data_IF_853124734691
#
_entry.id   IF_853124734691
#
_cell.length_a   1.000
_cell.length_b   1.000
_cell.length_c   1.000
_cell.angle_alpha   90.00
_cell.angle_beta   90.00
_cell.angle_gamma   90.00
#
_symmetry.space_group_name_H-M   'P 1'
#
loop_
_entity.id
_entity.type
_entity.pdbx_description
1 polymer ?
#
# COMPACT_ATOMS: atom_id res chain seq x y z
N UNK A 1 12.90 -1.51 20.09
CA UNK A 1 13.55 -0.69 19.44
C UNK A 1 14.90 -0.13 19.81
N UNK A 2 15.60 0.00 19.40
CA UNK A 2 17.40 -0.17 19.67
C UNK A 2 18.21 0.82 19.57
N UNK A 3 17.53 2.55 19.00
CA UNK A 3 17.40 3.62 18.61
C UNK A 3 16.82 4.17 18.90
N UNK A 4 17.26 5.86 18.91
CA UNK A 4 15.95 7.13 19.13
C UNK A 4 15.39 7.21 17.57
N UNK A 5 13.72 7.92 17.29
CA UNK A 5 13.19 7.90 16.26
C UNK A 5 13.51 9.45 15.50
N UNK A 6 12.92 9.82 14.26
CA UNK A 6 13.66 10.80 14.12
C UNK A 6 12.65 12.17 13.74
N UNK A 7 12.00 11.72 15.02
CA UNK A 7 10.80 13.36 15.55
C UNK A 7 11.78 14.27 16.16
N UNK A 8 12.82 14.84 15.47
CA UNK A 8 13.63 15.78 16.13
C UNK A 8 14.56 16.88 15.20
N UNK A 9 15.07 17.71 15.69
CA UNK A 9 15.71 18.34 14.88
C UNK A 9 16.99 17.83 14.37
N UNK A 10 17.75 17.01 15.04
CA UNK A 10 19.20 16.38 15.12
C UNK A 10 18.99 15.08 15.49
N UNK A 11 19.70 13.67 13.94
CA UNK A 11 19.75 12.60 14.53
C UNK A 11 21.28 12.17 14.41
N UNK A 12 21.29 11.19 15.14
CA UNK A 12 22.95 10.60 14.95
C UNK A 12 22.57 9.06 14.41
N UNK A 13 23.33 8.92 13.69
CA UNK A 13 22.89 7.08 12.95
C UNK A 13 24.38 6.81 11.81
N UNK A 14 24.26 5.48 11.69
CA UNK A 14 25.30 5.02 10.58
C UNK A 14 25.16 5.94 9.34
N UNK A 15 26.18 6.55 8.66
CA UNK A 15 26.19 6.48 7.46
C UNK A 15 25.88 5.28 6.55
N UNK A 16 25.88 4.46 6.66
CA UNK A 16 26.06 3.70 6.05
C UNK A 16 24.07 3.30 5.58
N UNK A 17 23.07 3.72 6.30
CA UNK A 17 21.81 3.36 6.22
C UNK A 17 21.49 5.35 5.83
N UNK A 18 22.26 5.97 4.91
CA UNK A 18 21.98 7.53 4.56
C UNK A 18 22.10 7.61 3.35
N UNK A 19 20.74 7.75 2.31
CA UNK A 19 21.18 7.31 1.32
C UNK A 19 20.90 9.33 0.69
N UNK A 20 21.73 10.02 -0.21
CA UNK A 20 21.89 10.94 -0.89
C UNK A 20 20.39 11.11 -1.80
N UNK A 21 19.56 12.06 -1.36
CA UNK A 21 18.33 12.67 -2.23
C UNK A 21 19.26 12.95 -3.34
N UNK A 22 18.72 12.86 -4.81
CA UNK A 22 18.66 13.77 -6.21
C UNK A 22 18.30 14.80 -5.82
N UNK A 23 18.74 16.18 -7.05
CA UNK A 23 18.31 17.34 -6.71
C UNK A 23 16.51 17.52 -7.20
N UNK A 24 16.74 16.40 -7.94
CA UNK A 24 15.09 16.68 -8.66
C UNK A 24 13.91 15.70 -7.19
N UNK A 25 14.51 15.27 -6.34
CA UNK A 25 13.57 14.78 -5.19
C UNK A 25 13.51 15.74 -3.99
N UNK A 26 12.48 16.28 -3.88
CA UNK A 26 12.17 17.25 -2.44
C UNK A 26 11.96 16.24 -1.34
N UNK A 27 12.27 17.11 -0.51
CA UNK A 27 12.41 16.62 1.20
C UNK A 27 10.95 16.14 1.30
N UNK A 28 9.96 16.03 1.19
CA UNK A 28 8.89 15.46 1.24
C UNK A 28 8.44 14.10 0.73
N UNK A 29 8.88 14.32 -0.88
CA UNK A 29 9.25 12.77 -1.36
C UNK A 29 10.25 12.09 -0.58
N UNK A 30 11.43 12.55 -0.52
CA UNK A 30 12.10 11.67 0.30
C UNK A 30 11.69 10.99 1.48
N UNK A 31 10.79 11.58 2.37
CA UNK A 31 9.87 11.32 3.71
C UNK A 31 8.95 10.00 3.33
N UNK A 32 8.47 9.88 1.91
CA UNK A 32 7.63 8.79 1.10
C UNK A 32 9.03 7.69 1.17
N UNK A 33 10.13 7.77 0.93
CA UNK A 33 11.02 6.46 0.41
C UNK A 33 10.85 4.87 1.29
N UNK A 34 10.61 5.61 2.58
CA UNK A 34 10.26 4.56 4.13
C UNK A 34 8.88 3.55 3.44
N UNK A 35 7.53 3.85 3.29
CA UNK A 35 6.83 3.65 2.79
C UNK A 35 6.56 3.18 1.34
N UNK A 36 6.99 3.59 0.63
CA UNK A 36 6.95 3.33 -0.92
C UNK A 36 7.94 2.28 -1.37
N UNK A 37 9.10 2.10 -0.26
CA UNK A 37 10.01 0.57 -0.25
C UNK A 37 9.25 -0.57 0.25
N UNK A 38 8.47 -0.49 1.44
CA UNK A 38 7.07 -1.42 1.89
C UNK A 38 6.19 -1.86 0.56
N UNK A 39 6.03 -0.65 -0.24
CA UNK A 39 4.77 -1.13 -0.92
C UNK A 39 5.60 -1.62 -2.06
N UNK A 40 6.99 -1.25 -2.17
CA UNK A 40 7.65 -1.81 -3.47
C UNK A 40 8.49 -3.58 -3.72
N UNK A 41 8.22 -3.37 -1.76
CA UNK A 41 8.78 -4.61 -2.01
C UNK A 41 7.77 -6.35 -2.21
N UNK A 42 6.29 -5.41 -1.45
CA UNK A 42 5.38 -5.96 -1.89
C UNK A 42 4.59 -6.97 -3.18
N UNK A 43 5.04 -5.52 -4.15
CA UNK A 43 5.00 -5.73 -5.00
C UNK A 43 6.19 -6.56 -6.31
N UNK A 44 7.36 -6.33 -5.55
CA UNK A 44 8.12 -7.68 -6.04
C UNK A 44 7.34 -9.11 -5.61
N UNK A 45 6.86 -9.19 -4.43
CA UNK A 45 6.60 -10.42 -3.98
C UNK A 45 5.06 -10.92 -4.98
N UNK A 46 4.57 -10.07 -5.42
CA UNK A 46 3.51 -10.50 -6.19
C UNK A 46 3.90 -10.96 -7.87
N UNK A 47 5.14 -10.24 -8.18
CA UNK A 47 5.81 -10.54 -9.68
C UNK A 47 5.06 -12.36 -10.42
N UNK A 48 4.74 -12.10 -11.63
CA UNK A 48 4.85 -10.62 -12.67
C UNK A 48 3.21 -10.48 -11.97
N UNK A 49 3.62 -9.35 -12.74
CA UNK A 49 2.43 -8.23 -12.75
C UNK A 49 1.92 -7.39 -14.09
N UNK A 50 2.73 -7.48 -15.12
CA UNK A 50 2.57 -7.02 -16.37
C UNK A 50 1.22 -7.56 -16.99
N UNK A 51 0.29 -7.26 -17.64
CA UNK A 51 -1.01 -8.09 -18.25
C UNK A 51 -1.51 -8.59 -17.49
N UNK A 52 -1.51 -8.95 -15.83
CA UNK A 52 -2.62 -9.23 -14.79
C UNK A 52 -3.75 -8.45 -14.36
N UNK A 53 -4.77 -9.11 -13.62
CA UNK A 53 -5.77 -8.56 -13.40
C UNK A 53 -5.33 -8.55 -11.53
N UNK A 54 -5.33 -7.27 -11.14
CA UNK A 54 -4.84 -7.41 -9.46
C UNK A 54 -5.44 -7.00 -8.66
N UNK A 55 -5.93 -6.92 -7.68
CA UNK A 55 -7.08 -6.71 -6.57
C UNK A 55 -5.71 -6.26 -5.30
N UNK A 56 -6.68 -4.71 -4.87
CA UNK A 56 -5.54 -4.44 -3.63
C UNK A 56 -6.73 -4.05 -2.76
N UNK A 57 -6.90 -4.32 -1.75
CA UNK A 57 -7.24 -4.75 -0.33
C UNK A 57 -7.00 -3.70 0.62
N UNK A 58 -7.93 -2.77 0.50
CA UNK A 58 -7.41 -1.34 1.54
C UNK A 58 -6.23 -0.38 0.69
N UNK A 59 -6.98 1.12 0.98
CA UNK A 59 -6.35 1.93 0.04
C UNK A 59 -5.91 2.76 1.18
N UNK A 60 -5.19 2.14 2.10
CA UNK A 60 -4.27 3.90 3.05
C UNK A 60 -3.19 4.29 2.37
N UNK A 61 -2.18 4.60 3.31
CA UNK A 61 -0.67 4.84 2.23
C UNK A 61 -0.21 4.02 1.44
N UNK A 62 0.33 2.59 2.23
CA UNK A 62 0.51 1.33 1.81
C UNK A 62 -0.01 1.14 0.23
N UNK A 63 -1.43 0.86 0.39
CA UNK A 63 -2.27 0.57 -0.87
C UNK A 63 -2.13 1.68 -1.86
N UNK A 64 -2.35 2.68 -1.26
CA UNK A 64 -2.27 3.71 -2.42
C UNK A 64 -1.24 3.45 -3.57
N UNK A 65 0.16 3.38 -2.55
CA UNK A 65 1.43 3.80 -2.59
C UNK A 65 1.65 2.14 -4.25
N UNK A 66 0.82 1.09 -3.73
CA UNK A 66 0.84 -0.33 -4.58
C UNK A 66 -0.02 0.24 -5.57
N UNK A 67 -1.24 0.61 -5.39
CA UNK A 67 -1.63 0.94 -7.05
C UNK A 67 -1.23 1.51 -8.21
N UNK A 68 0.01 3.04 -7.31
CA UNK A 68 0.57 2.99 -7.85
C UNK A 68 1.90 2.31 -8.90
N UNK A 69 2.34 1.49 -8.13
CA UNK A 69 3.58 0.88 -8.34
C UNK A 69 2.89 -0.55 -9.34
N UNK A 70 1.45 -1.24 -8.99
CA UNK A 70 1.22 -1.91 -9.95
C UNK A 70 0.51 -1.70 -11.22
N UNK A 71 -0.03 -0.15 -11.21
CA UNK A 71 -0.18 0.70 -12.36
C UNK A 71 0.93 0.78 -13.39
N UNK A 72 2.38 1.35 -13.07
CA UNK A 72 3.41 1.56 -13.44
C UNK A 72 4.28 0.08 -13.92
N UNK A 73 3.89 -0.83 -13.18
CA UNK A 73 3.87 -2.29 -13.44
C UNK A 73 3.55 -2.90 -14.73
N UNK A 74 2.34 -2.24 -15.37
CA UNK A 74 1.56 -2.54 -16.20
C UNK A 74 0.15 -3.72 -16.41
N UNK A 75 -0.11 -3.62 -14.84
CA UNK A 75 -1.36 -4.41 -14.37
C UNK A 75 -2.30 -4.12 -15.22
N UNK A 76 -3.33 -5.26 -15.88
CA UNK A 76 -4.27 -5.20 -16.87
C UNK A 76 -5.30 -4.52 -16.30
N UNK A 77 -5.63 -4.97 -15.27
CA UNK A 77 -6.42 -4.20 -14.52
C UNK A 77 -6.34 -4.14 -12.98
N UNK A 78 -6.76 -3.07 -12.30
CA UNK A 78 -6.44 -2.81 -10.81
C UNK A 78 -7.66 -2.66 -10.46
N UNK A 79 -8.15 -3.62 -9.31
CA UNK A 79 -9.68 -3.66 -8.44
C UNK A 79 -9.29 -2.96 -7.54
N UNK A 80 -9.89 -2.21 -6.86
CA UNK A 80 -9.67 -1.82 -4.86
C UNK A 80 -10.67 -2.03 -4.06
N UNK A 81 -10.40 -2.24 -2.94
CA UNK A 81 -11.85 -2.36 -2.08
C UNK A 81 -11.20 -1.43 -0.82
N UNK A 82 -12.01 -1.02 -0.51
CA UNK A 82 -11.52 0.18 0.94
C UNK A 82 -13.20 0.60 1.58
N UNK A 83 -13.31 0.78 2.69
CA UNK A 83 -14.51 1.21 3.16
C UNK A 83 -14.73 3.15 2.95
N UNK A 84 -13.89 3.86 2.99
CA UNK A 84 -13.82 5.31 2.54
C UNK A 84 -13.54 5.45 0.87
N UNK A 85 -15.18 6.30 0.71
CA UNK A 85 -15.23 6.53 -0.89
C UNK A 85 -13.94 8.13 -0.64
N UNK A 86 -13.59 8.59 -0.11
CA UNK A 86 -12.53 9.40 -0.39
C UNK A 86 -10.87 8.49 -0.69
N UNK A 87 -10.78 7.69 -0.05
CA UNK A 87 -9.97 6.91 -0.22
C UNK A 87 -9.84 5.97 -1.80
N UNK A 88 -11.04 5.28 -1.86
CA UNK A 88 -11.00 5.08 -2.98
C UNK A 88 -11.48 5.82 -4.34
N UNK A 89 -11.49 7.36 -4.35
CA UNK A 89 -11.61 8.30 -4.84
C UNK A 89 -10.02 8.93 -5.43
N UNK A 90 -9.38 8.58 -4.27
CA UNK A 90 -7.50 8.61 -4.72
C UNK A 90 -7.47 7.44 -5.35
N UNK A 91 -7.76 6.16 -5.07
CA UNK A 91 -7.52 5.55 -5.87
C UNK A 91 -7.73 5.31 -7.57
N UNK A 92 -9.01 6.03 -8.05
CA UNK A 92 -9.19 5.88 -9.15
C UNK A 92 -7.95 6.99 -9.80
N UNK A 93 -8.20 8.21 -9.65
CA UNK A 93 -6.87 9.33 -9.53
C UNK A 93 -5.63 8.41 -9.91
N UNK A 94 -5.02 7.20 -9.24
CA UNK A 94 -3.84 6.68 -9.40
C UNK A 94 -3.94 5.60 -9.80
N UNK A 95 -5.20 5.22 -10.40
CA UNK A 95 -4.73 4.51 -11.92
C UNK A 95 -5.86 2.87 -11.49
N UNK A 96 -6.89 3.18 -10.15
CA UNK A 96 -7.54 1.90 -10.14
C UNK A 96 -8.59 2.01 -11.35
N UNK A 97 -9.44 0.29 -12.04
CA UNK A 97 -9.83 0.69 -13.30
C UNK A 97 -11.44 0.36 -12.49
N UNK A 98 -11.50 -0.03 -11.33
CA UNK A 98 -12.65 -0.80 -10.08
C UNK A 98 -12.56 -0.49 -9.01
N UNK A 99 -12.96 0.25 -9.05
CA UNK A 99 -13.48 0.83 -7.35
C UNK A 99 -14.67 0.11 -6.26
N UNK A 100 -14.36 -0.56 -5.42
CA UNK A 100 -15.78 -1.04 -4.75
C UNK A 100 -15.67 -0.90 -3.62
N UNK A 101 -16.89 -0.11 -2.62
CA UNK A 101 -16.93 -0.35 -0.74
C UNK A 101 -17.80 -1.38 -0.66
N UNK A 102 -17.05 -2.86 0.30
CA UNK A 102 -17.86 -3.55 0.86
C UNK A 102 -18.56 -3.40 1.57
N UNK A 103 -19.05 -2.34 1.79
CA UNK A 103 -20.11 -2.01 2.58
C UNK A 103 -21.25 -1.40 1.77
N UNK A 104 -21.39 -1.08 0.66
CA UNK A 104 -22.31 -0.61 -0.17
C UNK A 104 -22.57 -1.41 -1.24
N UNK A 105 -21.62 -2.22 -1.29
CA UNK A 105 -21.47 -2.78 -3.14
C UNK A 105 -21.08 -4.32 -2.67
N UNK A 106 -21.84 -5.40 -3.72
CA UNK A 106 -21.29 -6.46 -3.68
C UNK A 106 -19.72 -6.86 -4.65
N UNK A 107 -18.70 -7.05 -4.05
CA UNK A 107 -17.73 -7.26 -5.22
C UNK A 107 -17.62 -8.13 -6.08
N UNK A 108 -18.75 -9.13 -5.55
CA UNK A 108 -18.80 -10.59 -6.70
C UNK A 108 -19.73 -10.04 -8.12
N UNK A 109 -20.81 -9.29 -7.56
CA UNK A 109 -21.55 -8.70 -8.44
C UNK A 109 -20.49 -7.98 -9.23
N UNK A 110 -20.03 -6.92 -8.95
CA UNK A 110 -18.99 -6.14 -9.66
C UNK A 110 -18.09 -6.20 -10.52
N UNK A 111 -17.58 -7.47 -10.13
CA UNK A 111 -16.52 -8.65 -10.71
C UNK A 111 -17.06 -9.18 -12.15
N UNK A 112 -18.06 -9.64 -11.58
CA UNK A 112 -19.02 -10.72 -13.21
C UNK A 112 -19.42 -9.60 -14.21
N UNK A 113 -20.00 -8.12 -13.49
CA UNK A 113 -20.39 -7.63 -14.65
C UNK A 113 -18.77 -6.98 -15.67
N UNK A 114 -17.93 -7.03 -15.03
CA UNK A 114 -16.58 -6.62 -14.96
C UNK A 114 -15.65 -7.83 -16.20
N UNK A 115 -16.13 -8.67 -16.39
CA UNK A 115 -16.00 -10.12 -17.07
C UNK A 115 -14.88 -10.83 -16.28
N UNK A 116 -14.44 -9.90 -14.87
CA UNK A 116 -12.93 -10.44 -14.33
C UNK A 116 -13.38 -11.77 -12.75
N UNK A 117 -14.39 -11.86 -12.37
CA UNK A 117 -14.64 -12.75 -10.93
C UNK A 117 -13.70 -13.84 -11.23
N UNK A 118 -13.16 -14.36 -11.99
CA UNK A 118 -12.85 -15.86 -12.17
C UNK A 118 -10.90 -15.83 -12.77
N UNK A 119 -10.68 -14.33 -12.38
CA UNK A 119 -9.25 -13.73 -12.99
C UNK A 119 -8.85 -12.88 -12.42
N UNK A 120 -9.13 -12.78 -11.25
CA UNK A 120 -7.72 -12.10 -10.72
C UNK A 120 -6.93 -13.01 -10.02
N UNK A 121 -5.79 -12.26 -10.53
CA UNK A 121 -4.23 -13.08 -10.76
C UNK A 121 -3.17 -12.69 -9.42
N UNK A 122 -3.46 -11.60 -9.10
CA UNK A 122 -2.81 -11.28 -8.02
C UNK A 122 -3.77 -10.36 -6.97
N UNK A 123 -3.63 -10.84 -5.93
CA UNK A 123 -4.81 -10.31 -4.80
C UNK A 123 -3.33 -9.71 -3.54
N UNK A 124 -2.91 -8.33 -3.01
CA UNK A 124 -2.15 -7.05 -2.15
C UNK A 124 -3.30 -7.00 -1.06
N UNK A 125 -3.28 -7.51 0.12
CA UNK A 125 -3.75 -6.97 1.43
C UNK A 125 -3.06 -6.31 2.24
N UNK A 126 -3.53 -5.15 2.74
CA UNK A 126 -2.96 -3.63 2.82
C UNK A 126 -3.99 -3.25 4.07
N UNK A 127 -4.42 -4.23 5.13
CA UNK A 127 -4.71 -4.42 6.31
C UNK A 127 -4.95 -4.47 7.10
N UNK A 128 -4.76 -6.27 7.08
CA UNK A 128 -4.23 -7.26 7.78
C UNK A 128 -5.49 -7.60 8.81
N UNK A 129 -6.73 -8.09 8.41
CA UNK A 129 -8.04 -7.68 8.95
C UNK A 129 -8.21 -8.90 8.49
N UNK A 130 -9.48 -9.91 9.29
CA UNK A 130 -10.00 -11.32 8.60
C UNK A 130 -11.04 -11.01 7.55
N UNK A 131 -11.44 -10.08 7.33
CA UNK A 131 -12.52 -9.92 6.12
C UNK A 131 -11.70 -9.60 4.87
N UNK A 132 -10.93 -8.63 5.16
CA UNK A 132 -9.63 -8.21 3.91
C UNK A 132 -8.85 -9.57 3.36
N UNK A 133 -7.75 -10.23 4.38
CA UNK A 133 -7.89 -11.22 4.15
C UNK A 133 -8.36 -12.32 3.71
N UNK A 134 -9.70 -12.63 3.82
CA UNK A 134 -10.76 -13.45 3.19
C UNK A 134 -11.00 -13.40 1.67
N UNK A 135 -11.33 -11.68 1.56
CA UNK A 135 -11.39 -11.12 0.01
C UNK A 135 -10.29 -11.88 -0.91
N UNK A 136 -9.00 -11.59 -0.32
CA UNK A 136 -7.99 -12.01 -0.96
C UNK A 136 -8.12 -13.36 -1.57
N UNK A 137 -8.45 -14.26 -0.74
CA UNK A 137 -9.05 -15.99 -0.90
C UNK A 137 -9.87 -16.02 -2.03
N UNK A 138 -10.87 -15.61 -1.80
CA UNK A 138 -12.08 -15.72 -2.47
C UNK A 138 -11.95 -15.44 -3.84
N UNK A 139 -11.24 -14.31 -3.83
CA UNK A 139 -11.40 -13.60 -5.80
C UNK A 139 -9.99 -13.90 -6.06
N UNK A 140 -9.34 -14.11 -5.67
CA UNK A 140 -7.97 -14.75 -6.37
C UNK A 140 -8.04 -15.73 -7.25
N UNK A 141 -7.96 -16.29 -8.46
CA UNK A 141 -7.97 -17.25 -9.27
C UNK A 141 -7.24 -18.54 -8.60
N UNK A 142 -7.37 -19.83 -9.13
CA UNK A 142 -6.62 -21.08 -8.84
C UNK A 142 -5.38 -20.76 -9.59
N UNK A 143 -4.28 -20.98 -8.24
CA UNK A 143 -2.98 -21.19 -8.89
C UNK A 143 -2.82 -19.76 -8.54
N UNK A 144 -3.09 -18.37 -8.29
CA UNK A 144 -3.10 -17.29 -8.27
C UNK A 144 -2.20 -16.94 -6.59
N UNK A 145 -1.88 -15.53 -6.50
CA UNK A 145 -1.07 -15.11 -6.11
C UNK A 145 -1.70 -14.38 -5.09
N UNK A 146 -1.23 -14.04 -3.76
CA UNK A 146 -1.62 -13.44 -2.62
C UNK A 146 -0.90 -13.10 -1.59
N UNK A 147 -0.40 -11.39 -1.72
CA UNK A 147 0.22 -10.87 -0.59
C UNK A 147 -0.49 -10.35 0.01
N UNK A 148 0.26 -10.71 1.55
CA UNK A 148 -0.16 -9.93 2.90
C UNK A 148 0.78 -9.06 3.47
N UNK A 149 0.48 -7.67 3.53
CA UNK A 149 1.26 -6.60 3.76
C UNK A 149 0.58 -5.91 5.45
N UNK A 150 -0.61 -6.47 5.46
CA UNK A 150 -1.40 -5.63 6.16
C UNK A 150 -1.49 -6.05 7.33
N UNK A 151 -0.69 -5.65 9.20
CA UNK A 151 -0.85 -6.47 10.10
C UNK A 151 -1.21 -5.31 11.22
N UNK A 152 -2.71 -5.16 10.58
CA UNK A 152 -3.35 -4.95 12.45
C UNK A 152 -3.82 -5.69 13.00
N UNK A 153 -3.92 -6.94 12.65
CA UNK A 153 -4.84 -7.82 13.61
C UNK A 153 -3.56 -9.05 14.09
N UNK A 154 -3.51 -9.33 14.98
CA UNK A 154 -2.37 -10.65 15.44
C UNK A 154 -2.77 -12.05 14.75
N UNK A 155 -4.11 -12.14 14.85
CA UNK A 155 -4.48 -13.32 14.52
C UNK A 155 -5.80 -12.68 13.36
N UNK A 156 -5.96 -13.41 12.39
CA UNK A 156 -7.22 -13.50 11.46
C UNK A 156 -7.54 -14.76 10.72
N UNK A 157 -8.83 -14.87 10.56
CA UNK A 157 -9.27 -16.26 9.68
C UNK A 157 -9.43 -16.21 8.62
N UNK A 158 -9.30 -17.56 7.75
CA UNK A 158 -9.70 -17.68 6.54
C UNK A 158 -9.86 -18.96 6.03
N UNK A 159 -10.74 -19.17 5.28
CA UNK A 159 -11.10 -20.60 4.52
C UNK A 159 -9.96 -21.32 4.04
N UNK A 160 -9.79 -22.19 4.81
CA UNK A 160 -8.10 -23.15 4.47
C UNK A 160 -8.58 -23.94 3.49
N UNK A 161 -9.56 -24.14 3.23
CA UNK A 161 -10.22 -25.41 2.02
C UNK A 161 -9.88 -24.48 0.84
N UNK A 162 -10.82 -23.27 0.59
CA UNK A 162 -10.01 -22.72 -0.45
C UNK A 162 -8.90 -22.85 -0.45
N UNK A 163 -7.38 -21.48 0.04
CA UNK A 163 -6.45 -22.04 -0.06
C UNK A 163 -6.24 -23.56 -0.89
N UNK A 164 -6.16 -24.33 -0.30
CA UNK A 164 -6.03 -25.36 -0.87
C UNK A 164 -6.41 -26.01 -2.24
N UNK A 165 -7.64 -25.78 -1.89
CA UNK A 165 -8.30 -26.86 -3.24
C UNK A 165 -8.08 -25.86 -4.78
N UNK A 166 -7.69 -24.24 -4.16
CA UNK A 166 -7.11 -23.70 -5.78
C UNK A 166 -5.79 -23.43 -5.70
N UNK A 167 -5.32 -23.78 -4.83
CA UNK A 167 -3.53 -24.27 -4.76
C UNK A 167 -2.86 -23.00 -4.60
N UNK A 168 -3.42 -21.95 -3.83
CA UNK A 168 -3.33 -20.13 -3.78
C UNK A 168 -2.22 -20.53 -3.44
N UNK A 169 -0.91 -19.41 -3.86
CA UNK A 169 0.43 -19.04 -3.03
C UNK A 169 0.38 -17.80 -2.54
N UNK A 170 0.86 -17.95 -0.86
CA UNK A 170 0.07 -16.86 0.39
C UNK A 170 1.69 -16.44 0.34
N UNK A 171 2.22 -15.41 0.44
CA UNK A 171 3.24 -14.35 0.70
C UNK A 171 3.04 -13.75 1.87
N UNK A 172 3.93 -13.83 2.66
CA UNK A 172 4.25 -12.64 3.83
C UNK A 172 4.76 -11.37 3.83
N UNK A 173 4.45 -9.93 3.76
CA UNK A 173 5.24 -8.55 3.32
C UNK A 173 5.90 -8.00 4.37
N UNK A 174 7.15 -7.82 4.87
CA UNK A 174 7.49 -7.42 5.87
C UNK A 174 8.41 -6.59 5.93
N UNK A 175 8.44 -5.39 6.02
CA UNK A 175 9.43 -3.94 5.49
C UNK A 175 10.24 -4.48 4.47
N UNK A 176 11.23 -4.01 3.88
CA UNK A 176 11.89 -3.94 2.34
C UNK A 176 13.66 -4.06 2.53
N UNK A 177 13.99 -4.60 1.42
CA UNK A 177 15.29 -4.63 1.57
C UNK A 177 16.07 -3.22 1.13
N UNK A 178 17.60 -3.22 1.26
CA UNK A 178 18.30 -2.13 0.38
C UNK A 178 18.21 -1.97 -0.58
N UNK A 179 17.69 -3.11 -1.62
CA UNK A 179 17.47 -2.55 -3.19
C UNK A 179 15.98 -2.31 -3.06
N UNK A 180 15.47 -2.57 -2.50
CA UNK A 180 13.60 -1.56 -2.54
C UNK A 180 13.89 -0.74 -2.27
N UNK A 181 14.74 -0.16 -1.32
CA UNK A 181 14.94 1.45 -0.84
C UNK A 181 15.29 1.97 -2.19
N UNK A 182 16.67 1.34 -2.64
CA UNK A 182 17.79 1.97 -3.84
C UNK A 182 16.34 2.08 -5.04
N UNK A 183 15.60 0.96 -5.63
CA UNK A 183 14.79 1.31 -6.66
C UNK A 183 13.62 2.03 -6.04
N UNK A 184 13.09 2.64 -5.25
CA UNK A 184 12.33 2.98 -4.85
C UNK A 184 12.67 4.82 -4.91
N UNK A 185 14.08 5.24 -4.46
CA UNK A 185 14.71 6.30 -4.58
C UNK A 185 14.64 6.78 -6.46
N UNK A 186 14.70 5.41 -7.28
CA UNK A 186 15.14 5.67 -8.78
C UNK A 186 13.65 5.80 -9.29
N UNK A 187 12.31 5.48 -8.43
CA UNK A 187 11.67 5.78 -9.22
C UNK A 187 10.84 6.84 -8.89
N UNK A 188 11.24 7.32 -7.94
CA UNK A 188 10.74 8.78 -7.77
C UNK A 188 11.81 9.72 -8.41
N UNK A 189 12.94 9.49 -8.51
CA UNK A 189 13.91 10.13 -8.98
C UNK A 189 13.36 10.40 -10.69
N UNK A 190 12.95 9.56 -11.23
CA UNK A 190 12.46 9.35 -13.11
C UNK A 190 10.97 9.84 -12.98
N UNK A 191 10.62 10.09 -12.10
CA UNK A 191 9.23 10.90 -11.77
C UNK A 191 8.13 9.94 -12.60
N UNK A 192 8.15 8.67 -12.25
CA UNK A 192 6.98 7.72 -12.24
C UNK A 192 6.04 7.42 -11.98
N UNK A 193 6.04 7.86 -10.37
CA UNK A 193 5.11 7.79 -9.36
C UNK A 193 4.61 9.38 -9.03
N UNK A 194 3.34 9.51 -8.87
CA UNK A 194 2.95 10.86 -8.40
C UNK A 194 2.41 10.33 -6.74
N UNK A 195 3.90 9.88 -6.29
CA UNK A 195 3.72 9.38 -5.04
C UNK A 195 3.44 10.94 -3.66
N UNK A 196 4.33 12.45 -3.89
CA UNK A 196 3.73 13.57 -3.22
C UNK A 196 1.98 13.26 -3.09
N UNK A 197 1.78 12.90 -3.82
CA UNK A 197 0.16 13.59 -3.33
C UNK A 197 -0.80 12.58 -3.12
N UNK A 198 0.00 11.81 -2.05
CA UNK A 198 -0.49 11.17 -1.12
C UNK A 198 -0.56 12.16 0.37
N UNK A 199 0.58 12.98 0.62
CA UNK A 199 0.51 13.81 1.58
C UNK A 199 -0.60 14.68 2.02
N UNK A 200 -1.40 14.55 2.69
CA UNK A 200 -2.76 15.56 2.93
C UNK A 200 -2.71 16.29 3.60
N UNK A 201 -1.19 16.28 5.25
CA UNK A 201 -1.41 17.74 5.88
C UNK A 201 0.27 17.05 6.26
N UNK A 202 0.45 18.66 6.70
CA UNK A 202 2.13 18.54 7.42
C UNK A 202 2.19 19.62 8.53
N UNK A 203 2.90 18.92 9.54
CA UNK A 203 2.45 19.55 10.63
C UNK A 203 4.12 19.90 11.52
N UNK A 204 4.16 20.85 12.18
CA UNK A 204 5.31 21.27 13.37
C UNK A 204 5.24 20.28 14.50
N UNK A 205 6.75 19.57 14.87
CA UNK A 205 7.27 19.15 15.56
C UNK A 205 6.04 19.08 17.04
N UNK A 206 6.13 20.34 17.46
CA UNK A 206 5.30 20.94 18.62
C UNK A 206 3.73 20.40 18.46
N UNK A 207 3.25 20.25 16.99
CA UNK A 207 1.58 19.43 16.90
C UNK A 207 1.78 18.29 16.79
N UNK A 208 2.96 17.58 16.89
CA UNK A 208 3.15 15.92 16.21
C UNK A 208 2.25 15.17 17.38
N UNK A 209 2.21 15.54 18.52
CA UNK A 209 1.66 15.04 19.80
C UNK A 209 0.08 14.92 19.62
N UNK A 210 -0.34 16.19 19.68
CA UNK A 210 -1.63 16.12 19.32
C UNK A 210 -2.32 15.33 18.27
N UNK A 211 -1.72 15.70 17.19
CA UNK A 211 -1.84 15.09 15.68
C UNK A 211 -2.10 13.22 15.54
N UNK A 212 -1.04 12.81 16.12
CA UNK A 212 -1.25 11.31 16.91
C UNK A 212 -2.17 10.80 17.22
N UNK A 213 -2.66 11.61 18.40
CA UNK A 213 -3.93 11.68 19.36
C UNK A 213 -5.30 11.73 18.62
N UNK A 214 -5.11 12.30 17.55
CA UNK A 214 -6.24 12.92 16.38
C UNK A 214 -6.30 11.24 15.71
N UNK A 215 -5.60 10.63 15.03
CA UNK A 215 -5.16 10.01 14.10
C UNK A 215 -6.18 8.94 14.87
N UNK A 216 -5.10 8.51 16.21
CA UNK A 216 -5.62 7.27 16.77
C UNK A 216 -7.16 7.44 17.77
N UNK A 217 -8.41 8.40 17.20
CA UNK A 217 -9.43 8.65 17.84
C UNK A 217 -10.04 7.91 16.36
N UNK A 218 -9.43 7.69 15.14
CA UNK A 218 -10.13 7.07 13.85
C UNK A 218 -11.12 8.12 13.27
N UNK A 219 -11.45 7.88 11.40
CA UNK A 219 -11.88 9.05 11.08
C UNK A 219 -11.25 10.26 10.62
N UNK A 220 -10.02 9.97 10.33
CA UNK A 220 -9.52 10.84 9.87
C UNK A 220 -9.54 10.65 7.93
N UNK A 221 -9.77 11.72 7.58
CA UNK A 221 -9.34 11.82 6.25
C UNK A 221 -8.15 11.91 5.50
N UNK A 222 -6.78 11.98 6.43
CA UNK A 222 -5.69 11.96 6.07
C UNK A 222 -5.00 10.25 5.53
N UNK A 223 -4.03 10.09 4.51
CA UNK A 223 -3.63 9.28 4.35
C UNK A 223 -2.39 9.36 4.67
N UNK A 224 -1.26 10.66 4.32
CA UNK A 224 -0.15 10.66 4.75
C UNK A 224 0.27 12.25 5.70
N UNK A 225 0.48 12.26 6.55
CA UNK A 225 0.98 13.29 7.65
C UNK A 225 2.33 12.86 7.70
N UNK A 226 3.26 14.12 7.59
CA UNK A 226 4.34 14.36 7.43
C UNK A 226 4.61 15.56 8.68
N UNK A 227 5.61 15.09 9.31
CA UNK A 227 6.09 16.43 10.86
C UNK A 227 7.63 16.96 9.74
N UNK A 228 7.31 18.39 9.75
CA UNK A 228 8.70 19.23 9.29
C UNK A 228 8.86 19.57 10.88
N UNK A 229 10.81 19.16 10.62
CA UNK A 229 10.99 19.56 12.08
C UNK A 229 11.85 20.11 11.69
N UNK A 230 12.00 21.57 11.00
CA UNK A 230 12.30 22.37 10.75
C UNK A 230 11.14 24.13 11.17
N UNK A 231 9.88 23.49 11.15
CA UNK A 231 8.49 24.76 10.69
C UNK A 231 8.40 25.07 12.22
#
# INVERSE_FOLDING_TARGET
LDVDGAFTEYICMNEKFVYALPDNVSDKEGALLEPLSVAHHAVGLAKPIAGNNVLVAGTGTIGLLIVMLVKAAGAAKIVVTDLSEDRLSLARKFGADITVNPAAQDLDTVLKEAGIRNNIHVAIECVGATPTCQTTVDYVKIQGRIVWVGNAAKMVTVNMQNIVTQELKIFGSYAFTEEDFSDSLKLLAERKLPASEIITRIVTLEQATETFEELTKGGSKDIKVLVDVNA
#
